data_IF_349966033511
#
_entry.id   IF_349966033511
#
_cell.length_a   1.000
_cell.length_b   1.000
_cell.length_c   1.000
_cell.angle_alpha   90.00
_cell.angle_beta   90.00
_cell.angle_gamma   90.00
#
_symmetry.space_group_name_H-M   'P 1'
#
loop_
_entity.id
_entity.type
_entity.pdbx_description
1 polymer ?
#
# COMPACT_ATOMS: atom_id res chain seq x y z
N UNK A 1 -3.74 10.67 27.21
CA UNK A 1 -2.75 10.42 26.87
C UNK A 1 -2.62 9.62 25.55
N UNK A 2 -1.74 10.36 25.11
CA UNK A 2 -1.23 9.63 23.68
C UNK A 2 -1.35 8.17 23.65
N UNK A 3 -2.18 7.29 22.97
CA UNK A 3 -1.71 6.08 22.93
C UNK A 3 -0.82 5.49 22.17
N UNK A 4 0.48 4.52 21.90
CA UNK A 4 0.95 4.74 20.83
C UNK A 4 -0.15 3.78 20.07
N UNK A 5 0.01 4.14 18.77
CA UNK A 5 -0.30 3.77 17.10
C UNK A 5 0.53 3.67 16.20
N UNK A 6 0.20 2.83 15.35
CA UNK A 6 0.46 2.55 13.85
C UNK A 6 0.89 3.85 13.36
N UNK A 7 -0.29 5.01 13.37
CA UNK A 7 -0.34 6.33 12.84
C UNK A 7 0.87 6.66 13.17
N UNK A 8 1.55 6.53 14.07
CA UNK A 8 2.82 6.98 14.36
C UNK A 8 4.11 6.61 13.84
N UNK A 9 4.14 5.36 12.83
CA UNK A 9 4.97 4.62 12.41
C UNK A 9 5.57 5.69 11.40
N UNK A 10 6.47 6.26 10.78
CA UNK A 10 6.64 6.97 9.71
C UNK A 10 6.86 5.98 8.02
N UNK A 11 6.84 4.92 8.77
CA UNK A 11 6.30 3.70 7.37
C UNK A 11 5.18 3.61 6.83
N UNK A 12 4.54 4.03 7.99
CA UNK A 12 2.58 3.86 7.57
C UNK A 12 2.38 5.39 7.22
N UNK A 13 3.05 6.33 7.80
CA UNK A 13 2.81 7.64 7.41
C UNK A 13 3.18 7.83 5.65
N UNK A 14 4.43 7.10 5.58
CA UNK A 14 4.65 7.42 4.25
C UNK A 14 3.89 6.46 3.46
N UNK A 15 3.29 5.12 3.23
CA UNK A 15 2.58 4.21 3.02
C UNK A 15 0.85 4.72 2.50
N UNK A 16 0.47 5.56 3.64
CA UNK A 16 -0.22 6.40 3.31
C UNK A 16 -0.23 7.30 2.48
N UNK A 17 0.87 8.24 2.26
CA UNK A 17 0.94 8.76 1.26
C UNK A 17 1.01 8.61 -0.48
N UNK A 18 1.75 7.19 -0.39
CA UNK A 18 1.40 6.86 -1.32
C UNK A 18 -0.07 5.76 -2.45
N UNK A 19 -0.59 5.60 -1.05
CA UNK A 19 -1.81 5.40 -1.16
C UNK A 19 -2.96 6.73 -1.96
N UNK A 20 -2.64 8.24 -1.30
CA UNK A 20 -3.10 9.11 -1.77
C UNK A 20 -2.79 9.65 -2.80
N UNK A 21 -1.44 9.46 -3.40
CA UNK A 21 -0.91 9.76 -4.15
C UNK A 21 -1.18 8.88 -5.46
N UNK A 22 -1.47 7.69 -5.39
CA UNK A 22 -2.08 6.81 -6.35
C UNK A 22 -3.55 7.17 -6.58
N UNK A 23 -4.23 7.73 -5.90
CA UNK A 23 -5.52 7.46 -5.79
C UNK A 23 -5.67 9.25 -6.74
N UNK A 24 -4.79 10.09 -6.45
CA UNK A 24 -4.76 11.27 -7.34
C UNK A 24 -4.85 10.99 -8.68
N UNK A 25 -3.40 10.39 -9.03
CA UNK A 25 -2.72 10.33 -10.25
C UNK A 25 -3.69 9.18 -11.14
N UNK A 26 -4.21 8.12 -11.07
CA UNK A 26 -4.82 7.34 -11.24
C UNK A 26 -6.20 7.59 -11.40
N UNK A 27 -6.07 8.77 -11.21
CA UNK A 27 -8.05 9.61 -11.36
C UNK A 27 -7.77 9.82 -12.54
N UNK A 28 -6.90 10.40 -13.59
CA UNK A 28 -6.97 10.50 -15.06
C UNK A 28 -6.90 9.50 -16.23
N UNK A 29 -6.57 8.20 -15.70
CA UNK A 29 -6.24 7.07 -16.52
C UNK A 29 -7.74 6.92 -16.99
N UNK A 30 -7.40 6.00 -17.94
CA UNK A 30 -8.84 5.87 -18.99
C UNK A 30 -9.72 5.10 -18.28
N UNK A 31 -11.20 5.10 -18.37
CA UNK A 31 -12.03 4.48 -17.61
C UNK A 31 -11.67 3.30 -18.03
N UNK A 32 -11.76 2.45 -19.14
CA UNK A 32 -11.10 1.09 -19.48
C UNK A 32 -10.34 0.46 -18.89
N UNK A 33 -9.36 1.37 -17.83
CA UNK A 33 -8.51 0.86 -17.02
C UNK A 33 -8.38 1.21 -15.27
N UNK A 34 -9.77 1.49 -15.13
CA UNK A 34 -10.55 1.60 -13.81
C UNK A 34 -10.50 0.39 -13.43
N UNK A 35 -11.32 -0.82 -14.02
CA UNK A 35 -11.98 -2.44 -13.45
C UNK A 35 -10.33 -3.10 -13.50
N UNK A 36 -9.37 -2.70 -14.22
CA UNK A 36 -8.46 -3.14 -14.60
C UNK A 36 -6.77 -2.82 -13.41
N UNK A 37 -5.82 -2.31 -14.53
CA UNK A 37 -4.67 -2.04 -13.50
C UNK A 37 -4.85 -1.03 -12.62
N UNK A 38 -5.99 -0.17 -12.93
CA UNK A 38 -5.94 1.20 -11.35
C UNK A 38 -6.22 0.26 -10.74
N UNK A 39 -7.73 -0.46 -10.44
CA UNK A 39 -7.90 -1.34 -9.72
C UNK A 39 -7.05 -2.07 -8.60
N UNK A 40 -6.17 -2.98 -9.39
CA UNK A 40 -5.04 -3.50 -8.74
C UNK A 40 -4.17 -2.62 -8.57
N UNK A 41 -3.47 -1.65 -8.51
CA UNK A 41 -2.63 -0.95 -8.15
C UNK A 41 -3.03 -0.47 -6.85
N UNK A 42 -4.07 -0.33 -6.88
CA UNK A 42 -4.96 0.77 -5.72
C UNK A 42 -5.03 -0.26 -4.78
N UNK A 43 -5.71 -1.69 -5.21
CA UNK A 43 -5.49 -2.54 -3.82
C UNK A 43 -4.13 -2.50 -3.73
N UNK A 44 -3.27 -3.29 -3.94
CA UNK A 44 -1.65 -3.39 -3.60
C UNK A 44 -1.56 -2.20 -2.82
N UNK A 45 -0.98 -1.07 -2.86
CA UNK A 45 -1.01 -0.29 -2.31
C UNK A 45 -1.96 0.67 -0.92
N UNK A 46 -3.24 0.03 -1.21
CA UNK A 46 -3.65 0.01 0.44
C UNK A 46 -3.53 -1.28 1.71
N UNK A 47 -3.04 -2.63 0.69
CA UNK A 47 -2.78 -3.64 1.53
C UNK A 47 -1.25 -3.50 2.00
N UNK A 48 -0.32 -2.54 1.73
CA UNK A 48 1.19 -1.93 2.29
C UNK A 48 0.16 -1.33 4.01
N UNK A 49 -0.95 0.03 3.97
CA UNK A 49 -1.05 0.21 5.10
C UNK A 49 -1.69 -0.85 5.83
N UNK A 50 -2.26 -1.54 5.48
CA UNK A 50 -3.45 -2.30 5.91
C UNK A 50 -2.46 -3.46 6.87
N UNK A 51 -1.65 -3.95 5.84
CA UNK A 51 -0.56 -5.07 6.96
C UNK A 51 0.88 -4.07 7.65
N UNK A 52 1.15 -3.25 7.53
CA UNK A 52 2.23 -2.33 8.28
C UNK A 52 0.57 -2.36 10.14
N UNK A 53 -0.32 -1.53 9.76
CA UNK A 53 -1.04 -1.54 10.64
C UNK A 53 -1.02 -3.17 11.51
N UNK A 54 -1.70 -3.57 10.67
CA UNK A 54 -1.78 -5.29 11.20
C UNK A 54 -0.42 -6.03 12.00
N UNK A 55 0.46 -5.61 11.29
CA UNK A 55 2.07 -6.15 12.08
C UNK A 55 2.23 -5.21 13.24
N UNK A 56 1.91 -4.09 13.26
CA UNK A 56 2.36 -3.65 14.55
C UNK A 56 0.97 -3.54 15.86
N UNK A 57 0.00 -3.87 15.45
CA UNK A 57 -0.82 -4.86 16.28
C UNK A 57 -0.82 -5.37 16.89
N UNK A 58 0.13 -6.61 16.05
CA UNK A 58 0.75 -7.89 16.50
C UNK A 58 1.56 -7.83 17.95
N UNK A 59 1.49 -9.10 19.27
CA UNK A 59 2.19 -8.76 20.07
C UNK A 59 3.51 -9.65 19.67
N UNK A 60 3.91 -11.07 19.26
CA UNK A 60 4.81 -11.36 18.83
C UNK A 60 5.13 -11.21 18.12
N UNK A 61 6.86 -11.48 17.75
CA UNK A 61 7.58 -10.98 16.77
C UNK A 61 7.29 -11.75 15.66
N UNK A 62 7.20 -12.76 15.18
CA UNK A 62 7.35 -13.61 14.56
C UNK A 62 5.40 -13.13 13.75
N UNK A 63 4.56 -12.85 14.17
CA UNK A 63 3.56 -12.41 14.08
C UNK A 63 3.66 -11.09 13.09
N UNK A 64 4.43 -10.44 13.58
CA UNK A 64 4.95 -9.09 13.31
C UNK A 64 4.94 -9.15 12.03
N UNK A 65 6.87 -9.71 12.04
CA UNK A 65 7.45 -10.03 10.73
C UNK A 65 6.69 -10.16 9.47
N UNK A 66 5.76 -11.47 10.20
CA UNK A 66 4.32 -12.15 8.87
C UNK A 66 3.68 -11.07 7.86
N UNK A 67 3.51 -10.44 9.35
CA UNK A 67 2.51 -8.81 8.03
C UNK A 67 3.71 -8.34 7.65
N UNK A 68 4.85 -7.74 8.07
CA UNK A 68 5.35 -6.73 7.26
C UNK A 68 5.78 -6.99 6.02
N UNK A 69 5.91 -8.75 6.14
CA UNK A 69 6.72 -8.91 4.79
C UNK A 69 5.69 -8.95 3.90
N UNK A 70 4.14 -9.28 4.38
CA UNK A 70 3.10 -8.66 3.17
C UNK A 70 3.30 -7.56 2.63
N UNK A 71 3.31 -6.99 3.82
CA UNK A 71 3.21 -5.11 3.35
C UNK A 71 4.32 -4.72 2.29
N UNK A 72 5.65 -5.37 2.67
CA UNK A 72 6.70 -5.46 1.85
C UNK A 72 6.77 -6.30 0.13
N UNK A 73 5.89 -7.66 0.35
CA UNK A 73 5.33 -8.00 -0.63
C UNK A 73 4.25 -7.55 -1.72
N UNK A 74 3.27 -6.48 -1.18
CA UNK A 74 2.38 -5.62 -1.50
C UNK A 74 2.66 -4.20 -2.25
N UNK A 75 4.59 -3.58 -1.32
CA UNK A 75 4.99 -2.91 -1.89
C UNK A 75 5.84 -3.01 -3.53
N UNK A 76 6.58 -4.25 -3.56
CA UNK A 76 6.96 -4.67 -4.61
C UNK A 76 5.80 -4.98 -5.99
N UNK A 77 4.48 -4.95 -5.13
CA UNK A 77 3.43 -5.09 -6.60
C UNK A 77 3.15 -3.97 -6.64
N UNK A 78 3.47 -2.91 -6.51
CA UNK A 78 2.66 -1.59 -6.49
C UNK A 78 3.66 -1.33 -7.20
N UNK A 79 4.89 -1.27 -7.34
CA UNK A 79 6.14 -0.86 -8.35
C UNK A 79 5.97 -1.74 -9.19
N UNK A 80 5.58 -2.81 -9.39
CA UNK A 80 5.68 -3.89 -10.49
C UNK A 80 4.19 -2.55 -11.29
N UNK A 81 3.26 -2.94 -11.03
CA UNK A 81 1.72 -2.29 -11.48
C UNK A 81 2.03 -0.83 -11.76
N UNK A 82 3.48 -0.01 -11.32
CA UNK A 82 3.25 1.51 -11.67
C UNK A 82 3.93 1.26 -12.91
N UNK A 83 5.09 0.20 -13.06
CA UNK A 83 6.32 0.05 -14.26
C UNK A 83 5.16 -0.24 -15.35
N UNK A 84 4.70 -1.20 -15.11
CA UNK A 84 3.63 -1.45 -16.27
C UNK A 84 2.70 -0.53 -16.86
N UNK A 85 2.29 0.18 -15.92
CA UNK A 85 1.53 0.89 -16.35
C UNK A 85 1.99 2.31 -17.37
N UNK A 86 3.24 2.40 -16.95
CA UNK A 86 3.92 3.07 -17.25
C UNK A 86 4.10 3.12 -19.06
N UNK A 87 4.68 1.42 -19.18
CA UNK A 87 4.85 0.56 -20.46
C UNK A 87 3.85 0.63 -21.35
N UNK A 88 2.53 0.63 -20.33
CA UNK A 88 1.27 0.62 -21.28
C UNK A 88 1.35 1.95 -22.24
N UNK A 89 1.29 2.98 -21.48
CA UNK A 89 1.22 4.46 -21.80
C UNK A 89 0.07 4.73 -21.13
#
# INVERSE_FOLDING_TARGET
MPTQSFENLTVWQKSRQLVLDLYQTTRYFPKEEMFGIVNQMRRAAISITANIAEGYARIGQKDKLHFYNIAQGSLEETRSFVILSYDLG
#
